data_IF_163236606566
#
_entry.id   IF_163236606566
#
_cell.length_a   1.000
_cell.length_b   1.000
_cell.length_c   1.000
_cell.angle_alpha   90.00
_cell.angle_beta   90.00
_cell.angle_gamma   90.00
#
_symmetry.space_group_name_H-M   'P 1'
#
loop_
_entity.id
_entity.type
_entity.pdbx_description
1 polymer ?
#
# COMPACT_ATOMS: atom_id res chain seq x y z
N UNK A 1 -4.14 3.73 -25.06
CA UNK A 1 -3.63 3.71 -24.85
C UNK A 1 -4.12 3.98 -23.93
N UNK A 2 -4.00 3.74 -23.06
CA UNK A 2 -3.94 3.83 -22.66
C UNK A 2 -4.56 3.62 -21.85
N UNK A 3 -4.80 3.09 -21.28
CA UNK A 3 -5.27 2.23 -20.11
C UNK A 3 -4.84 2.16 -18.60
N UNK A 4 -3.57 2.36 -18.93
CA UNK A 4 -2.99 3.13 -17.44
C UNK A 4 -4.24 3.97 -16.65
N UNK A 5 -4.80 4.79 -16.81
CA UNK A 5 -5.37 5.89 -16.07
C UNK A 5 -6.34 4.99 -15.18
N UNK A 6 -6.53 3.58 -15.77
CA UNK A 6 -7.65 3.11 -14.88
C UNK A 6 -7.23 2.92 -13.90
N UNK A 7 -6.26 2.03 -13.82
CA UNK A 7 -5.36 1.50 -12.59
C UNK A 7 -5.51 2.55 -11.45
N UNK A 8 -4.78 3.54 -11.85
CA UNK A 8 -4.58 4.93 -10.94
C UNK A 8 -6.19 4.88 -10.48
N UNK A 9 -6.82 5.77 -11.41
CA UNK A 9 -8.39 5.75 -10.85
C UNK A 9 -9.12 4.87 -10.24
N UNK A 10 -8.75 3.42 -10.07
CA UNK A 10 -9.26 2.35 -9.31
C UNK A 10 -8.52 2.49 -8.20
N UNK A 11 -7.43 2.74 -8.23
CA UNK A 11 -6.32 2.53 -6.78
C UNK A 11 -6.05 1.12 -6.50
N UNK A 12 -6.14 0.52 -7.93
CA UNK A 12 -5.84 -1.06 -7.68
C UNK A 12 -4.29 -0.84 -8.22
N UNK A 13 -3.63 -2.06 -7.43
CA UNK A 13 -2.35 -2.14 -7.39
C UNK A 13 -1.33 -3.51 -8.18
N UNK A 14 -0.48 -3.38 -8.85
CA UNK A 14 -0.30 -4.58 -9.26
C UNK A 14 0.49 -5.42 -7.99
N UNK A 15 1.25 -6.56 -8.50
CA UNK A 15 1.82 -7.21 -7.37
C UNK A 15 3.26 -6.41 -7.62
N UNK A 16 3.82 -6.34 -8.45
CA UNK A 16 5.08 -5.48 -8.70
C UNK A 16 5.11 -4.00 -7.93
N UNK A 17 4.11 -3.33 -8.05
CA UNK A 17 3.91 -2.14 -7.70
C UNK A 17 3.34 -2.09 -6.14
N UNK A 18 3.35 -2.95 -5.73
CA UNK A 18 2.64 -3.39 -4.12
C UNK A 18 2.97 -4.21 -3.13
N UNK A 19 2.90 -4.09 -1.73
CA UNK A 19 3.24 -4.87 -1.02
C UNK A 19 2.13 -5.39 0.03
N UNK A 20 2.02 -6.72 0.36
CA UNK A 20 1.22 -6.74 1.15
C UNK A 20 1.04 -6.19 2.35
N UNK A 21 -0.26 -6.23 3.42
CA UNK A 21 -0.31 -5.61 4.36
C UNK A 21 0.98 -6.06 5.59
N UNK A 22 1.52 -7.61 5.59
CA UNK A 22 2.22 -8.24 6.79
C UNK A 22 3.30 -7.68 6.44
N UNK A 23 4.10 -7.56 4.90
CA UNK A 23 5.14 -8.09 4.43
C UNK A 23 5.57 -6.50 4.64
N UNK A 24 4.49 -5.23 3.95
CA UNK A 24 4.87 -3.95 4.56
C UNK A 24 4.79 -3.48 6.01
N UNK A 25 4.18 -4.22 6.87
CA UNK A 25 4.32 -3.85 8.77
C UNK A 25 5.71 -4.66 8.71
N UNK A 26 6.07 -5.32 8.24
CA UNK A 26 7.26 -6.21 9.22
C UNK A 26 8.65 -4.91 8.20
N UNK A 27 8.25 -4.73 7.21
CA UNK A 27 9.48 -3.59 6.50
C UNK A 27 9.96 -2.31 7.60
N UNK A 28 8.17 -1.93 7.90
CA UNK A 28 8.31 -0.92 8.81
C UNK A 28 8.49 -1.24 9.87
N UNK A 29 8.88 -2.03 10.57
CA UNK A 29 9.22 -2.63 11.82
C UNK A 29 7.61 -2.39 13.01
N UNK A 30 6.63 -2.90 12.00
CA UNK A 30 5.39 -2.77 12.64
C UNK A 30 4.89 -4.29 12.80
N UNK A 31 3.93 -4.41 13.45
CA UNK A 31 2.77 -5.24 13.43
C UNK A 31 1.83 -5.37 12.70
N UNK A 32 0.91 -6.14 12.13
CA UNK A 32 0.32 -6.11 10.86
C UNK A 32 -1.01 -5.08 11.65
N UNK A 33 -1.40 -5.49 12.91
CA UNK A 33 -2.26 -4.54 13.50
C UNK A 33 -2.32 -2.90 13.41
N UNK A 34 -0.93 -2.78 14.00
CA UNK A 34 -0.67 -1.45 13.82
C UNK A 34 -0.84 -0.70 12.62
N UNK A 35 -0.12 -1.46 11.43
CA UNK A 35 -0.47 -1.14 10.21
C UNK A 35 -2.09 -0.79 9.66
N UNK A 36 -2.54 -1.92 10.58
CA UNK A 36 -3.69 -1.73 9.92
C UNK A 36 -4.16 -0.51 10.50
N UNK A 37 -4.30 0.07 12.02
CA UNK A 37 -5.08 1.07 12.20
C UNK A 37 -4.36 2.54 11.84
N UNK A 38 -3.09 2.41 11.18
CA UNK A 38 -2.47 3.52 10.53
C UNK A 38 -3.23 3.86 9.69
N UNK A 39 -3.33 2.78 8.65
CA UNK A 39 -4.29 2.83 7.77
C UNK A 39 -5.93 3.55 7.94
N UNK A 40 -6.26 2.90 8.93
CA UNK A 40 -7.70 3.54 9.03
C UNK A 40 -8.12 4.85 9.46
N UNK A 41 -6.41 5.58 10.19
CA UNK A 41 -6.39 6.74 10.80
C UNK A 41 -6.08 7.59 9.54
N UNK A 42 -6.13 7.01 8.28
CA UNK A 42 -5.84 7.94 6.86
C UNK A 42 -4.09 8.14 7.00
N UNK A 43 -3.42 7.67 8.07
CA UNK A 43 -1.86 8.39 8.24
C UNK A 43 -0.68 7.18 7.44
N UNK A 44 -1.71 6.41 6.66
CA UNK A 44 -1.18 5.57 5.79
C UNK A 44 -2.50 4.96 4.74
N UNK A 45 -1.70 5.26 2.75
CA UNK A 45 -2.61 5.03 2.14
C UNK A 45 -2.44 3.50 1.50
N UNK A 46 -3.66 2.96 2.18
CA UNK A 46 -3.65 2.06 1.27
C UNK A 46 -4.03 1.69 -0.31
N UNK A 47 -3.75 0.22 -0.97
CA UNK A 47 -5.02 0.25 -2.00
C UNK A 47 -5.31 -1.08 -2.38
N UNK A 48 -5.76 -1.38 -3.30
CA UNK A 48 -6.49 -2.43 -3.68
C UNK A 48 -5.56 -3.30 -4.38
N UNK A 49 -5.67 -4.63 -4.09
CA UNK A 49 -4.77 -5.51 -5.17
C UNK A 49 -5.94 -5.74 -6.57
N UNK A 50 -5.46 -6.67 -7.17
CA UNK A 50 -6.49 -7.16 -8.23
C UNK A 50 -7.34 -7.85 -7.70
N UNK A 51 -7.17 -8.41 -6.58
CA UNK A 51 -8.04 -9.61 -6.08
C UNK A 51 -8.50 -8.66 -4.77
N UNK A 52 -8.47 -7.83 -4.80
CA UNK A 52 -9.04 -7.00 -3.74
C UNK A 52 -8.61 -6.88 -2.08
N UNK A 53 -7.57 -7.45 -2.07
CA UNK A 53 -7.27 -7.15 -0.91
C UNK A 53 -6.52 -5.65 -0.46
N UNK A 54 -6.48 -5.56 0.61
CA UNK A 54 -5.62 -4.09 1.04
C UNK A 54 -3.64 -4.34 1.01
N UNK A 55 -3.62 -4.05 0.07
CA UNK A 55 -1.87 -3.31 0.10
C UNK A 55 -1.51 -2.07 -0.20
N UNK A 56 0.19 -2.02 0.38
CA UNK A 56 0.65 -0.60 0.17
C UNK A 56 1.73 -0.69 -1.19
N UNK A 57 1.42 1.02 -1.76
CA UNK A 57 1.97 0.84 -3.12
C UNK A 57 3.91 0.99 -2.60
N UNK A 58 4.21 0.65 -3.60
CA UNK A 58 5.81 0.54 -2.77
C UNK A 58 6.39 1.87 -2.60
N UNK A 59 5.54 2.99 -3.83
CA UNK A 59 6.46 4.33 -3.05
C UNK A 59 5.58 5.06 -2.30
N UNK A 60 4.98 4.45 -1.40
CA UNK A 60 3.96 5.04 0.06
C UNK A 60 5.22 4.10 0.71
N UNK A 61 5.12 3.14 0.62
CA UNK A 61 6.14 2.03 1.48
C UNK A 61 7.66 3.00 1.89
N UNK A 62 7.72 3.55 0.59
CA UNK A 62 9.17 3.95 0.45
C UNK A 62 9.33 5.60 0.78
N UNK A 63 8.17 6.29 1.08
CA UNK A 63 8.29 7.34 1.33
C UNK A 63 8.28 7.17 2.62
N UNK A 64 7.64 6.08 3.35
CA UNK A 64 7.55 6.07 5.03
C UNK A 64 8.60 5.84 5.31
N UNK A 65 9.03 5.37 4.85
CA UNK A 65 10.60 4.48 5.05
C UNK A 65 11.93 5.45 5.12
N UNK A 66 11.63 6.47 4.53
CA UNK A 66 12.81 7.57 4.00
C UNK A 66 12.09 8.61 5.07
N UNK A 67 10.81 8.66 5.66
CA UNK A 67 10.57 9.79 6.71
C UNK A 67 11.84 9.85 7.39
N UNK A 68 12.24 11.01 7.64
CA UNK A 68 13.08 10.94 9.33
C UNK A 68 13.48 12.66 9.08
#
# INVERSE_FOLDING_TARGET
>A
MDSEPDAILTGRLSEAESVSIPKAARRLGLDAYTLCTLIQREQVRAGLSASGEFVIANEELNRLLKKD
#
